data_IF_688212869388
#
_entry.id   IF_688212869388
#
_cell.length_a   1.000
_cell.length_b   1.000
_cell.length_c   1.000
_cell.angle_alpha   90.00
_cell.angle_beta   90.00
_cell.angle_gamma   90.00
#
_symmetry.space_group_name_H-M   'P 1'
#
loop_
_entity.id
_entity.type
_entity.pdbx_description
1 polymer ?
#
# COMPACT_ATOMS: atom_id res chain seq x y z
N UNK A 1 79.60 -31.95 18.69
CA UNK A 1 79.64 -31.36 17.33
C UNK A 1 78.17 -31.72 16.96
N UNK A 2 77.36 -30.82 16.76
CA UNK A 2 76.26 -30.91 15.73
C UNK A 2 75.09 -31.85 16.11
N UNK A 3 74.03 -31.13 16.63
CA UNK A 3 72.52 -30.53 15.82
C UNK A 3 71.56 -30.81 15.73
N UNK A 4 70.38 -31.96 15.89
CA UNK A 4 69.77 -31.88 16.12
C UNK A 4 68.56 -31.17 15.34
N UNK A 5 68.11 -31.23 14.06
CA UNK A 5 67.54 -29.79 13.34
C UNK A 5 65.71 -29.91 14.22
N UNK A 6 65.78 -28.58 13.90
CA UNK A 6 64.62 -27.96 14.89
C UNK A 6 63.21 -28.01 13.83
N UNK A 7 62.47 -28.85 14.72
CA UNK A 7 60.97 -29.07 13.96
C UNK A 7 60.35 -28.20 13.85
N UNK A 8 59.51 -28.17 12.61
CA UNK A 8 58.84 -26.79 11.97
C UNK A 8 57.54 -26.73 12.91
N UNK A 9 57.18 -26.28 13.91
CA UNK A 9 55.72 -26.37 14.30
C UNK A 9 54.98 -25.50 13.49
N UNK A 10 54.36 -25.98 12.91
CA UNK A 10 53.34 -24.81 11.79
C UNK A 10 52.12 -24.43 13.34
N UNK A 11 52.16 -23.58 13.92
CA UNK A 11 51.08 -22.82 14.28
C UNK A 11 49.23 -22.48 13.51
N UNK A 12 48.81 -23.09 12.86
CA UNK A 12 47.33 -22.41 12.06
C UNK A 12 46.79 -21.48 13.25
N UNK A 13 47.28 -20.61 12.89
CA UNK A 13 46.15 -19.35 13.98
C UNK A 13 44.83 -19.14 13.15
N UNK A 14 43.52 -19.96 13.36
CA UNK A 14 42.40 -19.73 12.90
C UNK A 14 42.09 -18.44 12.94
N UNK A 15 42.16 -17.10 12.75
CA UNK A 15 41.94 -16.27 12.61
C UNK A 15 40.10 -16.19 12.35
N UNK A 16 39.52 -16.39 13.16
CA UNK A 16 37.93 -16.49 13.12
C UNK A 16 37.61 -14.93 12.20
N UNK A 17 37.42 -14.62 11.23
CA UNK A 17 36.82 -13.50 11.10
C UNK A 17 35.14 -13.50 10.76
N UNK A 18 34.08 -13.38 12.07
CA UNK A 18 33.21 -12.91 11.71
C UNK A 18 32.89 -12.34 11.32
N UNK A 19 32.79 -12.03 9.87
CA UNK A 19 32.06 -10.91 9.75
C UNK A 19 30.37 -10.77 9.89
N UNK A 20 30.49 -9.93 11.10
CA UNK A 20 28.91 -9.49 11.64
C UNK A 20 28.37 -8.81 10.48
N UNK A 21 27.86 -9.93 9.36
CA UNK A 21 26.53 -8.88 8.80
C UNK A 21 25.24 -8.47 9.38
N UNK A 22 24.97 -7.46 9.20
CA UNK A 22 23.45 -7.17 9.70
C UNK A 22 22.48 -8.30 9.56
N UNK A 23 22.56 -9.33 10.16
CA UNK A 23 21.67 -10.25 9.97
C UNK A 23 19.85 -8.91 10.08
N UNK A 24 19.88 -8.50 9.09
CA UNK A 24 18.44 -8.18 9.28
C UNK A 24 17.42 -9.34 9.43
N UNK A 25 16.98 -9.75 10.66
CA UNK A 25 16.36 -10.67 11.13
C UNK A 25 14.90 -10.14 10.33
N UNK A 26 14.82 -11.42 9.44
CA UNK A 26 13.50 -10.69 8.00
C UNK A 26 11.98 -11.27 9.26
N UNK A 27 11.67 -10.04 10.12
CA UNK A 27 10.54 -9.63 10.54
C UNK A 27 9.39 -9.90 9.88
N UNK A 28 9.04 -11.12 9.67
CA UNK A 28 7.81 -11.83 8.96
C UNK A 28 6.78 -11.11 8.05
N UNK A 29 7.11 -10.22 7.37
CA UNK A 29 6.15 -9.06 6.39
C UNK A 29 7.01 -8.66 5.24
N UNK A 30 6.20 -8.47 4.23
CA UNK A 30 6.51 -7.83 2.79
C UNK A 30 6.38 -6.35 3.31
N UNK A 31 7.71 -5.41 2.65
CA UNK A 31 7.35 -4.34 2.04
C UNK A 31 5.91 -3.76 1.32
N UNK A 32 5.40 -2.63 1.73
CA UNK A 32 4.41 -2.55 1.14
C UNK A 32 4.36 -2.17 -0.32
N UNK A 33 5.40 -1.93 -1.14
CA UNK A 33 5.37 -1.37 -2.09
C UNK A 33 5.92 -2.90 -2.79
N UNK A 34 6.14 -4.19 -2.43
CA UNK A 34 5.79 -5.41 -3.04
C UNK A 34 4.31 -5.85 -2.79
N UNK A 35 4.09 -5.74 -2.05
CA UNK A 35 2.43 -5.84 -1.80
C UNK A 35 1.56 -5.15 -2.65
N UNK A 36 2.13 -3.79 -3.17
CA UNK A 36 1.33 -3.32 -4.17
C UNK A 36 1.37 -3.87 -5.66
N UNK A 37 3.14 -4.00 -5.94
CA UNK A 37 3.47 -4.68 -7.46
C UNK A 37 2.56 -6.41 -7.25
N UNK A 38 2.51 -6.69 -6.14
CA UNK A 38 1.77 -8.53 -5.92
C UNK A 38 0.44 -8.30 -6.54
N UNK A 39 -0.31 -7.31 -6.27
CA UNK A 39 -1.93 -6.77 -6.33
C UNK A 39 -2.33 -6.35 -7.94
N UNK A 40 -1.11 -5.60 -8.11
CA UNK A 40 -0.78 -5.13 -9.18
C UNK A 40 -1.12 -6.01 -10.39
N UNK A 41 0.21 -7.15 -10.78
CA UNK A 41 0.33 -8.74 -11.19
C UNK A 41 -1.01 -9.47 -11.29
N UNK A 42 -1.35 -9.61 -10.29
CA UNK A 42 -2.95 -10.29 -10.05
C UNK A 42 -4.46 -9.47 -11.05
N UNK A 43 -4.34 -8.17 -10.56
CA UNK A 43 -5.04 -7.85 -11.18
C UNK A 43 -4.91 -7.64 -13.27
N UNK A 44 -3.53 -7.81 -13.50
CA UNK A 44 -3.25 -7.54 -14.71
C UNK A 44 -2.55 -8.66 -15.40
N UNK A 45 -3.27 -9.48 -15.57
CA UNK A 45 -2.75 -11.12 -16.11
C UNK A 45 -1.50 -11.05 -17.27
N UNK A 46 -2.06 -9.63 -18.26
CA UNK A 46 -1.29 -9.76 -19.40
C UNK A 46 0.36 -8.96 -18.64
N UNK A 47 0.84 -8.94 -17.93
CA UNK A 47 1.90 -8.31 -17.53
C UNK A 47 3.30 -8.98 -16.97
N UNK A 48 4.12 -9.04 -17.59
CA UNK A 48 5.29 -10.22 -17.16
C UNK A 48 6.14 -9.74 -16.72
N UNK A 49 6.00 -8.17 -15.96
CA UNK A 49 6.63 -7.50 -14.92
C UNK A 49 6.31 -6.19 -14.69
N UNK A 50 6.41 -6.07 -13.36
CA UNK A 50 6.11 -4.92 -12.60
C UNK A 50 7.68 -4.51 -11.92
N UNK A 51 7.92 -3.54 -11.76
CA UNK A 51 8.97 -2.87 -10.43
C UNK A 51 8.96 -1.20 -10.20
N UNK A 52 9.22 -0.99 -8.95
CA UNK A 52 8.83 -0.03 -8.63
C UNK A 52 10.43 0.24 -8.05
N UNK A 53 10.97 1.41 -8.59
CA UNK A 53 11.98 2.22 -7.94
C UNK A 53 11.89 3.38 -7.22
N UNK A 54 12.59 3.49 -6.17
CA UNK A 54 12.54 4.79 -5.30
C UNK A 54 13.70 5.11 -4.94
N UNK A 55 13.60 6.99 -4.83
CA UNK A 55 14.61 7.78 -4.42
C UNK A 55 15.17 7.92 -2.86
N UNK A 56 16.28 7.04 -2.40
CA UNK A 56 16.33 7.32 -1.04
C UNK A 56 16.59 8.95 -0.62
N UNK A 57 15.43 8.87 1.17
CA UNK A 57 15.81 10.35 1.38
C UNK A 57 17.37 10.99 1.74
N UNK A 58 17.47 12.04 0.87
CA UNK A 58 18.80 12.73 1.05
C UNK A 58 19.66 12.40 -0.39
N UNK A 59 18.96 12.05 -1.07
CA UNK A 59 19.32 11.95 -2.53
C UNK A 59 20.28 10.69 -3.02
N UNK A 60 20.53 9.81 -4.08
CA UNK A 60 21.41 9.02 -4.66
C UNK A 60 20.38 8.42 -5.64
N UNK A 61 21.09 7.21 -6.28
CA UNK A 61 20.34 6.73 -7.61
C UNK A 61 19.58 5.75 -7.36
N UNK A 62 18.12 5.95 -8.11
CA UNK A 62 17.11 5.15 -7.86
C UNK A 62 17.51 3.62 -7.66
N UNK A 63 16.61 2.95 -6.40
CA UNK A 63 16.78 1.65 -6.02
C UNK A 63 15.48 0.78 -6.33
N UNK A 64 15.52 -0.68 -6.83
CA UNK A 64 14.61 -0.94 -6.97
C UNK A 64 14.17 -1.46 -5.42
N UNK A 65 13.06 -1.12 -4.97
CA UNK A 65 12.17 -1.58 -3.80
C UNK A 65 11.11 -2.49 -3.78
N UNK A 66 10.56 -3.26 -5.20
CA UNK A 66 9.70 -3.55 -5.28
C UNK A 66 9.88 -4.53 -6.64
N UNK A 67 9.90 -5.84 -7.08
CA UNK A 67 9.90 -6.58 -8.41
C UNK A 67 8.95 -7.58 -8.71
N UNK A 68 8.59 -8.41 -9.51
CA UNK A 68 7.95 -9.41 -9.98
C UNK A 68 9.08 -9.96 -10.82
N UNK A 69 10.30 -9.45 -11.19
CA UNK A 69 11.62 -10.16 -11.56
C UNK A 69 12.19 -10.94 -10.83
N UNK A 70 11.90 -12.71 -11.08
CA UNK A 70 12.64 -13.63 -10.78
C UNK A 70 11.45 -14.72 -11.07
N UNK A 71 10.08 -14.46 -11.01
CA UNK A 71 9.55 -14.93 -10.60
C UNK A 71 9.77 -16.50 -11.88
N UNK A 72 9.32 -18.07 -11.68
CA UNK A 72 9.41 -18.59 -12.45
C UNK A 72 7.93 -18.80 -13.54
N UNK A 73 8.15 -19.27 -14.05
CA UNK A 73 6.83 -19.92 -14.94
C UNK A 73 6.31 -18.84 -16.31
N UNK A 74 7.15 -17.69 -16.77
CA UNK A 74 6.93 -17.08 -17.93
C UNK A 74 7.51 -17.32 -18.84
N UNK A 75 6.83 -17.67 -20.16
CA UNK A 75 7.07 -18.01 -21.39
C UNK A 75 8.45 -17.24 -21.86
N UNK A 76 9.38 -18.80 -22.64
CA UNK A 76 10.58 -18.50 -22.64
C UNK A 76 11.29 -17.65 -23.94
N UNK A 77 10.01 -17.05 -24.62
CA UNK A 77 10.10 -16.14 -25.68
C UNK A 77 8.50 -15.12 -26.32
N UNK A 78 9.12 -14.24 -26.98
CA UNK A 78 8.36 -13.39 -27.13
C UNK A 78 9.27 -12.11 -27.40
N UNK A 79 8.22 -10.96 -27.75
CA UNK A 79 8.75 -9.91 -28.11
C UNK A 79 8.54 -9.13 -26.59
N UNK A 80 9.15 -8.11 -25.59
CA UNK A 80 8.69 -7.60 -24.69
C UNK A 80 8.60 -5.99 -25.02
N UNK A 81 7.43 -5.54 -24.48
CA UNK A 81 7.57 -4.19 -24.24
C UNK A 81 7.83 -3.73 -23.05
N UNK A 82 8.09 -2.68 -23.23
CA UNK A 82 8.70 -2.11 -21.26
C UNK A 82 8.20 -0.78 -21.22
N UNK A 83 7.51 -0.47 -20.33
CA UNK A 83 7.22 1.30 -20.17
C UNK A 83 7.83 1.47 -18.90
N UNK A 84 8.38 2.76 -18.99
CA UNK A 84 8.61 3.27 -17.81
C UNK A 84 8.06 4.55 -17.27
N UNK A 85 7.34 4.87 -16.42
CA UNK A 85 6.71 6.19 -16.07
C UNK A 85 7.28 6.44 -14.57
N UNK A 86 6.99 7.61 -14.00
CA UNK A 86 6.90 8.19 -12.92
C UNK A 86 5.81 7.66 -11.98
N UNK A 87 6.92 7.29 -11.19
CA UNK A 87 5.92 6.98 -9.95
C UNK A 87 5.46 7.49 -9.38
N UNK A 88 4.08 7.70 -9.00
CA UNK A 88 3.35 9.02 -8.11
C UNK A 88 2.70 9.18 -7.11
N UNK A 89 2.39 9.71 -6.24
CA UNK A 89 1.79 9.44 -4.88
C UNK A 89 0.71 10.05 -4.68
N UNK A 90 -0.73 9.83 -3.44
CA UNK A 90 -1.76 10.54 -3.87
C UNK A 90 -1.75 11.62 -4.37
N UNK A 91 -1.19 13.06 -3.86
CA UNK A 91 -1.14 14.15 -4.10
C UNK A 91 -0.33 14.51 -5.68
N UNK A 92 0.35 13.22 -6.21
CA UNK A 92 0.87 13.81 -7.54
C UNK A 92 1.97 13.66 -7.48
N UNK A 93 2.99 13.71 -6.90
CA UNK A 93 4.52 13.62 -6.05
C UNK A 93 5.40 12.95 -7.21
N UNK A 94 6.24 13.21 -7.69
CA UNK A 94 6.70 12.05 -8.24
C UNK A 94 7.60 11.39 -7.19
N UNK A 95 7.18 10.13 -6.48
CA UNK A 95 8.26 9.40 -5.70
C UNK A 95 9.05 8.36 -5.73
N UNK A 96 9.18 8.08 -7.34
CA UNK A 96 10.14 6.92 -7.63
C UNK A 96 9.74 7.05 -9.68
N UNK A 97 10.21 5.49 -9.51
CA UNK A 97 9.65 5.21 -11.64
C UNK A 97 9.00 3.73 -11.18
N UNK A 98 8.01 3.69 -12.25
CA UNK A 98 7.05 3.00 -12.37
C UNK A 98 8.12 1.92 -13.61
N UNK A 99 8.18 0.63 -13.68
CA UNK A 99 8.52 -0.08 -14.75
C UNK A 99 7.75 -1.22 -15.28
N UNK A 100 6.73 -1.39 -16.40
CA UNK A 100 5.73 -2.57 -16.60
C UNK A 100 6.62 -3.06 -17.97
N UNK A 101 6.45 -4.41 -17.70
CA UNK A 101 6.44 -5.35 -19.01
C UNK A 101 5.26 -6.05 -19.28
N UNK A 102 5.32 -6.05 -20.85
CA UNK A 102 4.10 -6.78 -21.20
C UNK A 102 4.78 -7.91 -22.20
N UNK A 103 4.32 -8.92 -22.56
CA UNK A 103 4.57 -9.92 -23.88
C UNK A 103 4.03 -9.01 -24.92
N UNK A 104 4.47 -8.49 -25.95
CA UNK A 104 3.34 -8.55 -27.29
C UNK A 104 3.12 -9.13 -27.97
N UNK A 105 1.84 -9.32 -28.01
CA UNK A 105 1.10 -9.91 -28.71
C UNK A 105 1.39 -9.08 -30.68
N UNK A 106 1.18 -9.84 -31.44
CA UNK A 106 1.98 -9.22 -32.88
C UNK A 106 1.35 -7.45 -32.76
N UNK A 107 1.74 -6.32 -33.56
CA UNK A 107 1.95 -5.45 -34.04
C UNK A 107 0.92 -4.65 -32.58
N UNK A 108 1.70 -4.37 -31.47
CA UNK A 108 1.50 -3.79 -30.21
C UNK A 108 0.22 -2.51 -31.10
N UNK A 109 -0.44 -2.41 -30.42
CA UNK A 109 -1.01 -0.60 -30.45
C UNK A 109 -0.25 -0.12 -29.25
N UNK A 110 0.50 0.59 -29.87
CA UNK A 110 1.90 1.36 -28.60
C UNK A 110 0.99 2.37 -27.87
N UNK A 111 -0.18 2.86 -28.60
CA UNK A 111 -1.04 3.95 -27.81
C UNK A 111 -2.17 2.87 -26.86
N UNK A 112 -2.26 1.90 -27.25
CA UNK A 112 -3.10 1.27 -26.01
C UNK A 112 -2.13 0.22 -25.38
N UNK A 113 -0.91 0.30 -24.91
CA UNK A 113 0.24 -0.22 -24.09
C UNK A 113 0.31 0.93 -23.47
N UNK A 114 0.65 2.66 -23.72
CA UNK A 114 0.83 3.61 -23.02
C UNK A 114 -0.43 3.91 -22.54
N UNK A 115 -1.97 3.73 -22.75
CA UNK A 115 -2.83 3.98 -22.39
C UNK A 115 -3.00 3.30 -20.52
N UNK A 116 -2.76 1.83 -20.97
CA UNK A 116 -3.08 0.56 -19.94
C UNK A 116 -1.92 0.85 -18.74
N UNK A 117 -0.83 1.79 -19.25
CA UNK A 117 0.76 1.65 -18.16
C UNK A 117 -0.19 2.79 -17.62
N UNK A 118 -0.70 4.13 -18.38
CA UNK A 118 -1.19 5.38 -17.44
C UNK A 118 -1.69 4.86 -16.53
N UNK A 119 -3.30 4.11 -16.88
CA UNK A 119 -3.90 3.16 -15.92
C UNK A 119 -3.67 2.76 -14.62
N UNK A 120 -2.41 1.86 -15.20
CA UNK A 120 -2.01 1.25 -13.86
C UNK A 120 -0.96 2.27 -12.90
N UNK A 121 -0.66 3.01 -13.27
CA UNK A 121 0.40 4.34 -12.58
C UNK A 121 -0.91 5.44 -11.71
N UNK A 122 -1.96 5.20 -12.61
CA UNK A 122 -3.06 6.69 -11.85
C UNK A 122 -3.56 5.49 -10.55
N UNK A 123 -4.09 4.43 -11.15
CA UNK A 123 -4.64 3.60 -9.63
C UNK A 123 -3.76 3.05 -8.64
N UNK A 124 -2.20 2.87 -9.33
CA UNK A 124 -1.07 2.87 -7.95
C UNK A 124 -0.81 4.15 -7.11
N UNK A 125 -0.91 5.08 -7.70
CA UNK A 125 -0.99 7.16 -7.43
C UNK A 125 -2.05 6.55 -6.19
N UNK A 126 -3.18 6.31 -5.70
CA UNK A 126 -4.35 6.40 -5.13
C UNK A 126 -3.69 5.36 -3.74
N UNK A 127 -2.47 4.80 -3.70
CA UNK A 127 -2.46 3.56 -3.04
C UNK A 127 -0.97 4.06 -2.28
N UNK A 128 0.03 5.43 -2.55
CA UNK A 128 0.89 5.71 -2.28
C UNK A 128 0.91 6.81 -1.45
N UNK A 129 0.92 6.76 -0.29
CA UNK A 129 1.04 8.42 0.67
C UNK A 129 2.17 8.97 0.03
N UNK A 130 3.42 8.87 0.38
CA UNK A 130 5.05 9.15 -0.11
C UNK A 130 5.84 8.32 -0.11
N UNK A 131 7.07 8.56 -0.48
CA UNK A 131 7.92 7.40 -0.64
C UNK A 131 8.13 6.93 0.01
N UNK A 132 8.18 7.02 1.76
CA UNK A 132 8.51 6.31 3.08
C UNK A 132 7.09 5.28 3.31
N UNK A 133 6.37 5.59 2.87
CA UNK A 133 5.04 4.86 3.04
C UNK A 133 5.36 3.29 1.80
N UNK A 134 5.92 3.06 1.10
CA UNK A 134 6.56 2.16 0.19
C UNK A 134 7.17 1.34 0.75
N UNK A 135 8.00 1.25 1.55
CA UNK A 135 9.29 1.01 2.99
C UNK A 135 8.59 0.33 3.92
N UNK A 136 7.22 1.12 4.12
CA UNK A 136 6.99 0.73 5.34
C UNK A 136 6.28 -1.11 5.10
N UNK A 137 6.27 -1.97 6.20
CA UNK A 137 5.41 -3.14 6.55
C UNK A 137 4.22 -3.37 5.72
N UNK A 138 4.23 -4.55 5.63
CA UNK A 138 2.15 -4.68 5.35
C UNK A 138 1.88 -5.82 5.53
N UNK A 139 1.15 -6.21 6.14
CA UNK A 139 -0.45 -4.92 7.03
C UNK A 139 0.83 -4.35 7.99
N UNK A 140 1.01 -3.17 7.85
CA UNK A 140 1.37 -2.09 8.46
C UNK A 140 1.68 -2.60 10.31
N UNK A 141 0.83 -2.70 11.20
CA UNK A 141 0.77 -3.87 12.42
C UNK A 141 0.74 -5.41 11.92
N UNK A 142 2.48 -5.59 12.18
CA UNK A 142 2.02 -7.43 12.60
C UNK A 142 0.93 -8.17 13.11
N UNK A 143 0.20 -9.29 12.10
CA UNK A 143 -1.14 -9.67 12.15
C UNK A 143 -2.51 -9.15 12.30
N UNK A 144 -2.09 -7.77 12.33
CA UNK A 144 -3.54 -7.20 11.76
C UNK A 144 -3.94 -7.29 9.87
N UNK A 145 -5.18 -8.41 10.42
CA UNK A 145 -6.05 -8.47 9.36
C UNK A 145 -6.13 -7.41 8.11
N UNK A 146 -6.37 -7.62 7.28
CA UNK A 146 -6.83 -6.77 6.34
C UNK A 146 -7.79 -7.20 5.13
N UNK A 147 -8.66 -8.22 5.56
CA UNK A 147 -10.05 -8.68 4.89
C UNK A 147 -10.78 -7.93 6.19
N UNK A 148 -10.81 -6.98 6.64
CA UNK A 148 -12.33 -6.16 6.99
C UNK A 148 -13.34 -5.51 6.59
N UNK A 149 -14.55 -5.72 6.70
CA UNK A 149 -15.42 -5.08 6.56
C UNK A 149 -15.36 -2.97 6.08
N UNK A 150 -14.63 -3.10 6.68
CA UNK A 150 -13.82 -1.41 6.86
C UNK A 150 -13.14 -0.89 5.11
N UNK A 151 -12.37 -2.44 4.77
CA UNK A 151 -11.18 -2.37 3.68
C UNK A 151 -11.81 -2.58 2.58
N UNK A 152 -12.95 -3.71 2.77
CA UNK A 152 -13.85 -3.77 1.54
C UNK A 152 -14.81 -2.54 1.23
N UNK A 153 -15.04 -1.61 1.78
CA UNK A 153 -15.84 -0.62 1.96
C UNK A 153 -15.18 0.52 1.23
N UNK A 154 -13.71 0.55 2.01
CA UNK A 154 -12.91 1.23 0.86
C UNK A 154 -12.94 0.99 -0.48
N UNK A 155 -12.55 -0.21 -0.42
CA UNK A 155 -12.20 -0.79 -2.53
C UNK A 155 -13.14 -0.15 -2.91
N UNK A 156 -14.53 -0.07 -2.48
CA UNK A 156 -16.10 -0.20 -3.17
C UNK A 156 -16.19 1.74 -3.00
N UNK A 157 -15.64 2.09 -2.46
CA UNK A 157 -15.80 3.48 -2.80
C UNK A 157 -14.66 4.16 -3.70
N UNK A 158 -13.28 3.48 -3.29
CA UNK A 158 -12.41 3.72 -4.54
C UNK A 158 -12.25 3.55 -5.89
N UNK A 159 -13.23 2.20 -6.01
CA UNK A 159 -13.87 1.56 -6.94
C UNK A 159 -15.05 2.30 -7.93
N UNK A 160 -15.56 3.45 -6.90
CA UNK A 160 -16.80 4.34 -7.92
C UNK A 160 -16.70 5.79 -7.37
N UNK A 161 -16.02 5.94 -6.92
CA UNK A 161 -15.76 7.10 -6.90
C UNK A 161 -15.00 7.82 -7.79
N UNK A 162 -15.01 9.11 -8.21
CA UNK A 162 -14.01 9.73 -9.19
C UNK A 162 -12.87 10.04 -9.19
N UNK A 163 -11.92 10.03 -9.92
CA UNK A 163 -10.18 10.20 -10.06
C UNK A 163 -9.88 11.48 -9.18
N UNK A 164 -10.60 12.26 -8.62
CA UNK A 164 -10.10 13.03 -8.08
C UNK A 164 -10.35 12.32 -6.09
N UNK A 165 -10.70 11.52 -5.75
CA UNK A 165 -10.75 10.99 -4.41
C UNK A 165 -9.37 10.06 -4.57
N UNK A 166 -8.72 10.55 -3.79
CA UNK A 166 -6.91 10.60 -3.70
C UNK A 166 -6.61 9.91 -1.80
N UNK A 167 -7.31 9.80 -1.13
CA UNK A 167 -6.90 8.75 0.09
C UNK A 167 -8.30 8.78 0.72
N UNK A 168 -8.62 7.77 1.31
CA UNK A 168 -9.81 6.76 2.22
C UNK A 168 -8.87 6.53 3.11
N UNK A 169 -9.93 6.50 4.35
CA UNK A 169 -8.63 6.01 5.78
C UNK A 169 -10.57 5.18 7.12
N UNK A 170 -10.77 4.11 6.96
CA UNK A 170 -11.61 3.93 7.98
C UNK A 170 -11.06 3.43 8.90
N UNK A 171 -11.32 4.24 10.03
CA UNK A 171 -10.94 3.60 11.50
C UNK A 171 -12.27 3.20 12.04
N UNK A 172 -12.18 1.84 13.45
CA UNK A 172 -12.89 1.44 14.13
C UNK A 172 -12.43 0.90 15.11
N UNK A 173 -13.32 0.51 16.01
CA UNK A 173 -12.34 -0.50 17.49
C UNK A 173 -12.22 -1.63 16.91
N UNK A 174 -11.30 -2.03 17.55
CA UNK A 174 -10.82 -3.68 17.27
C UNK A 174 -9.99 -3.69 18.52
N UNK A 175 -10.41 -4.78 19.54
CA UNK A 175 -9.76 -5.16 20.70
C UNK A 175 -9.52 -4.21 21.89
N UNK A 176 -10.86 -2.88 21.29
CA UNK A 176 -11.16 -2.03 22.42
C UNK A 176 -10.30 -0.64 21.90
N UNK A 177 -9.47 -0.65 20.77
CA UNK A 177 -8.39 0.19 20.57
C UNK A 177 -9.10 0.58 18.99
N UNK A 178 -9.51 2.31 18.90
CA UNK A 178 -9.57 2.56 17.80
C UNK A 178 -8.01 2.65 16.44
N UNK A 179 -8.36 1.96 15.46
CA UNK A 179 -7.25 1.57 14.62
C UNK A 179 -7.60 1.83 13.76
N UNK A 180 -6.69 1.87 12.22
CA UNK A 180 -7.13 1.82 11.08
C UNK A 180 -7.62 0.28 10.45
N UNK A 181 -8.43 0.08 9.95
CA UNK A 181 -9.54 -0.98 9.60
C UNK A 181 -9.52 -1.07 8.02
N UNK A 182 -9.43 0.20 7.11
CA UNK A 182 -10.03 -0.03 5.91
C UNK A 182 -8.91 1.50 5.34
N UNK A 183 -7.98 1.60 4.34
CA UNK A 183 -7.13 2.29 4.13
C UNK A 183 -6.84 2.14 2.62
N UNK A 184 -6.98 3.48 1.95
CA UNK A 184 -6.15 3.44 0.19
C UNK A 184 -4.67 2.74 0.22
N UNK A 185 -4.24 3.08 1.64
CA UNK A 185 -2.24 3.32 1.77
C UNK A 185 -1.82 2.29 2.40
N UNK A 186 -3.01 1.26 2.64
CA UNK A 186 -2.20 -0.58 3.43
C UNK A 186 -1.95 -0.20 5.13
N UNK A 187 -2.19 0.64 5.79
CA UNK A 187 -1.78 1.24 6.86
C UNK A 187 -2.92 0.63 8.07
N UNK A 188 -3.13 -1.42 7.97
CA UNK A 188 -3.73 -1.45 8.93
C UNK A 188 -3.55 -1.89 10.33
N UNK A 189 -4.22 -1.45 11.38
CA UNK A 189 -3.91 -1.99 12.43
C UNK A 189 -2.92 -0.51 12.80
N UNK A 190 -2.83 0.36 12.50
CA UNK A 190 -2.24 1.18 12.81
C UNK A 190 -3.17 2.53 13.68
N UNK A 191 -2.82 2.53 15.21
CA UNK A 191 -3.65 2.93 16.13
C UNK A 191 -3.84 4.32 16.04
N UNK A 192 -5.07 5.09 16.45
CA UNK A 192 -5.33 6.22 16.25
C UNK A 192 -4.37 7.30 17.18
N UNK A 193 -4.00 8.14 16.64
CA UNK A 193 -3.37 9.46 18.04
C UNK A 193 -4.32 10.31 18.23
N UNK A 194 -3.93 11.31 19.03
CA UNK A 194 -4.94 12.64 19.58
C UNK A 194 -5.65 13.02 18.49
N UNK A 195 -5.12 13.55 17.69
CA UNK A 195 -5.88 13.93 16.66
C UNK A 195 -6.99 13.18 15.59
N UNK A 196 -6.84 11.91 15.24
CA UNK A 196 -7.49 10.90 15.20
C UNK A 196 -8.72 10.63 16.48
N UNK A 197 -8.16 11.05 17.82
CA UNK A 197 -9.76 10.39 18.99
C UNK A 197 -10.27 11.99 18.72
N UNK A 198 -9.92 13.32 18.52
CA UNK A 198 -10.77 14.87 18.42
C UNK A 198 -11.33 14.35 17.65
N UNK A 199 -11.39 13.79 15.67
CA UNK A 199 -12.42 13.64 15.23
C UNK A 199 -13.73 12.43 15.83
N UNK A 200 -13.07 11.72 16.39
CA UNK A 200 -14.31 10.63 17.23
C UNK A 200 -15.05 10.87 17.67
N UNK A 201 -15.06 11.93 18.63
CA UNK A 201 -16.15 13.01 19.56
C UNK A 201 -16.51 14.23 18.44
N UNK A 202 -16.18 14.59 17.65
CA UNK A 202 -16.52 15.85 17.03
C UNK A 202 -17.91 15.54 16.32
N UNK A 203 -18.73 16.32 16.35
CA UNK A 203 -20.08 16.61 15.70
C UNK A 203 -20.01 17.15 14.65
N UNK A 204 -19.67 17.89 13.78
CA UNK A 204 -18.98 18.55 12.75
C UNK A 204 -17.95 17.78 12.00
N UNK A 205 -17.44 17.92 10.69
CA UNK A 205 -16.12 17.58 10.15
C UNK A 205 -15.29 18.50 10.71
N UNK A 206 -13.96 17.80 10.48
CA UNK A 206 -12.54 18.94 10.63
C UNK A 206 -12.28 18.90 9.67
N UNK A 207 -11.75 19.89 8.61
CA UNK A 207 -10.61 19.88 7.43
C UNK A 207 -9.21 20.61 7.49
N UNK A 208 -8.36 20.35 6.89
CA UNK A 208 -7.57 20.54 6.74
C UNK A 208 -6.83 20.48 4.88
N UNK A 209 -5.64 20.86 4.38
CA UNK A 209 -4.97 21.10 3.67
C UNK A 209 -3.68 19.96 3.79
N UNK A 210 -3.48 19.61 3.06
CA UNK A 210 -2.40 18.79 3.23
C UNK A 210 -1.11 19.73 3.07
N UNK A 211 0.20 19.48 3.68
CA UNK A 211 1.26 20.33 3.58
C UNK A 211 1.78 21.32 2.19
N UNK A 212 1.23 20.04 1.13
CA UNK A 212 1.96 21.02 -0.25
C UNK A 212 0.30 21.38 -1.02
N UNK A 213 -0.70 21.86 -0.20
CA UNK A 213 -1.91 22.29 -0.87
C UNK A 213 -2.27 21.54 -1.93
N UNK A 214 -2.18 20.33 -2.04
CA UNK A 214 -2.85 19.78 -3.17
C UNK A 214 -3.66 18.67 -2.54
N UNK A 215 -3.87 18.42 -2.03
CA UNK A 215 -5.50 17.33 -0.94
C UNK A 215 -6.02 18.42 0.13
N UNK A 216 -7.29 17.98 -0.02
CA UNK A 216 -8.56 18.85 1.11
C UNK A 216 -8.48 17.42 1.48
N UNK A 217 -8.57 17.00 2.92
CA UNK A 217 -8.60 16.07 3.55
C UNK A 217 -10.13 16.84 4.91
N UNK A 218 -11.08 15.83 4.82
CA UNK A 218 -12.03 15.96 5.16
C UNK A 218 -12.16 14.67 6.58
N UNK A 219 -11.91 14.86 7.66
CA UNK A 219 -12.31 14.10 8.52
C UNK A 219 -13.44 14.38 9.59
N UNK A 220 -13.64 12.69 9.65
CA UNK A 220 -15.60 12.69 9.97
C UNK A 220 -15.78 11.50 11.33
N UNK A 221 -16.39 11.68 12.84
CA UNK A 221 -16.99 10.92 12.95
C UNK A 221 -18.04 10.01 12.36
N UNK A 222 -17.86 8.74 12.49
CA UNK A 222 -18.84 7.58 12.20
C UNK A 222 -19.43 7.26 13.23
N UNK A 223 -20.71 7.36 13.36
CA UNK A 223 -22.03 6.86 14.51
C UNK A 223 -22.93 5.52 13.77
N UNK A 224 -23.34 4.83 15.08
CA UNK A 224 -24.05 3.87 14.53
C UNK A 224 -25.43 4.38 14.34
N UNK A 225 -26.61 3.64 14.38
CA UNK A 225 -27.84 3.94 14.58
C UNK A 225 -28.39 4.11 15.65
N UNK A 226 -27.47 4.48 16.39
CA UNK A 226 -27.94 4.85 17.92
C UNK A 226 -27.18 5.84 18.48
N UNK A 227 -26.59 6.32 17.41
CA UNK A 227 -25.93 7.94 17.30
C UNK A 227 -24.70 7.75 18.11
N UNK A 228 -23.81 6.55 18.57
CA UNK A 228 -22.53 6.23 19.36
C UNK A 228 -21.97 6.06 18.42
N UNK A 229 -20.46 6.48 18.34
CA UNK A 229 -19.20 6.94 17.90
C UNK A 229 -19.10 5.26 17.60
N UNK A 230 -18.97 4.60 16.50
CA UNK A 230 -18.46 3.62 15.72
C UNK A 230 -17.30 3.63 15.48
N UNK A 231 -16.34 4.66 14.96
CA UNK A 231 -14.99 4.69 13.93
C UNK A 231 -15.07 6.60 13.44
N UNK A 232 -14.19 6.69 12.63
CA UNK A 232 -13.95 7.12 11.65
C UNK A 232 -13.28 7.54 10.45
N UNK A 233 -13.83 8.25 9.63
CA UNK A 233 -13.69 8.49 8.32
C UNK A 233 -12.64 9.57 7.81
N UNK A 234 -11.51 9.60 7.22
CA UNK A 234 -10.79 10.51 6.57
C UNK A 234 -11.06 10.21 5.10
N UNK A 235 -11.12 11.31 4.48
CA UNK A 235 -11.56 11.41 2.80
C UNK A 235 -10.61 12.68 2.53
N UNK A 236 -9.42 12.36 1.76
CA UNK A 236 -8.79 13.29 0.98
C UNK A 236 -9.08 13.39 -0.61
N UNK A 237 -9.04 14.50 -1.22
CA UNK A 237 -9.84 15.06 -2.35
C UNK A 237 -8.35 15.94 -2.79
N UNK A 238 -8.07 15.61 -4.47
CA UNK A 238 -7.24 16.55 -5.10
C UNK A 238 -8.19 18.10 -4.74
N UNK A 239 -7.36 18.88 -4.67
CA UNK A 239 -7.42 20.03 -4.75
C UNK A 239 -6.06 21.31 -5.03
N UNK A 240 -7.21 22.37 -5.82
CA UNK A 240 -6.44 23.35 -6.55
C UNK A 240 -6.73 24.66 -5.66
N UNK A 241 -6.15 25.60 -5.73
CA UNK A 241 -6.80 26.67 -4.79
C UNK A 241 -7.88 27.39 -5.46
N UNK A 242 -8.64 28.02 -4.67
CA UNK A 242 -10.35 28.24 -5.52
C UNK A 242 -11.03 27.24 -5.32
N UNK A 243 -10.74 25.83 -5.50
CA UNK A 243 -12.00 24.72 -5.78
C UNK A 243 -12.50 25.14 -4.66
N UNK A 244 -14.22 24.53 -4.80
CA UNK A 244 -15.21 24.74 -3.47
C UNK A 244 -14.86 23.62 -2.46
N UNK A 245 -14.41 23.75 -1.23
CA UNK A 245 -14.59 23.41 -0.22
C UNK A 245 -15.36 22.57 0.03
N UNK A 246 -16.83 23.27 0.37
CA UNK A 246 -17.83 23.37 0.36
C UNK A 246 -18.61 21.89 -0.12
N UNK A 247 -18.53 22.08 -1.63
CA UNK A 247 -18.78 20.50 -2.09
C UNK A 247 -17.94 19.55 -1.84
N UNK A 248 -16.60 19.94 -1.34
CA UNK A 248 -16.04 18.50 -1.15
C UNK A 248 -16.55 18.35 0.17
N UNK A 249 -16.70 18.89 1.11
CA UNK A 249 -17.17 18.71 2.32
C UNK A 249 -18.69 17.65 2.44
N UNK A 250 -19.45 18.38 1.54
CA UNK A 250 -20.14 17.66 1.20
C UNK A 250 -20.59 16.30 0.53
N UNK A 251 -19.85 15.97 -0.09
CA UNK A 251 -19.29 14.57 -1.00
C UNK A 251 -18.55 13.70 0.26
N UNK A 252 -17.89 14.37 0.95
CA UNK A 252 -17.41 13.67 1.85
C UNK A 252 -18.49 13.23 3.23
N UNK A 253 -19.59 14.15 3.34
CA UNK A 253 -21.05 13.88 4.57
C UNK A 253 -21.38 12.70 3.49
N UNK A 254 -21.75 12.75 2.08
CA UNK A 254 -22.32 11.88 1.65
C UNK A 254 -21.91 9.98 1.71
N UNK A 255 -20.55 10.06 1.72
CA UNK A 255 -20.08 8.81 1.52
C UNK A 255 -19.87 8.27 3.46
N UNK A 256 -20.23 9.39 4.16
CA UNK A 256 -20.11 8.92 5.71
C UNK A 256 -21.73 8.07 5.55
N UNK A 257 -22.48 8.73 5.37
CA UNK A 257 -24.42 8.48 5.25
C UNK A 257 -24.53 7.21 4.56
N UNK A 258 -23.77 6.36 3.35
CA UNK A 258 -23.36 5.60 2.46
C UNK A 258 -22.28 4.38 4.02
N UNK A 259 -21.69 4.43 4.39
CA UNK A 259 -20.85 3.78 4.96
C UNK A 259 -21.55 3.54 6.12
N UNK A 260 -22.46 4.69 7.23
CA UNK A 260 -23.01 4.52 8.33
C UNK A 260 -24.14 3.80 7.77
N UNK A 261 -25.07 3.38 6.52
CA UNK A 261 -26.28 2.40 6.37
C UNK A 261 -25.44 1.40 6.17
N UNK A 262 -24.43 0.65 5.81
CA UNK A 262 -23.94 -0.61 5.59
C UNK A 262 -23.59 -1.03 6.96
N UNK A 263 -23.05 0.02 7.62
CA UNK A 263 -22.61 -0.75 8.39
C UNK A 263 -22.98 -0.32 9.91
N UNK A 264 -24.48 -0.30 9.74
CA UNK A 264 -25.42 -0.22 10.84
C UNK A 264 -25.32 -1.05 12.01
N UNK A 265 -25.26 -1.23 12.05
CA UNK A 265 -24.59 -3.16 13.12
C UNK A 265 -23.20 -2.37 14.00
N UNK A 266 -22.90 -1.08 13.85
CA UNK A 266 -21.54 -0.53 14.47
C UNK A 266 -20.44 -1.48 14.33
N UNK A 267 -20.12 -2.50 13.15
CA UNK A 267 -19.11 -2.97 13.23
C UNK A 267 -18.30 -3.24 12.14
N UNK A 268 -16.75 -2.44 12.38
CA UNK A 268 -16.11 -2.15 11.16
C UNK A 268 -14.89 -2.94 10.99
N UNK A 269 -14.78 -4.18 11.96
CA UNK A 269 -13.69 -5.32 11.86
C UNK A 269 -14.43 -6.39 11.96
N UNK A 270 -15.19 -6.60 11.19
CA UNK A 270 -15.62 -8.15 11.35
C UNK A 270 -15.05 -8.61 9.49
N UNK A 271 -14.03 -9.87 9.88
CA UNK A 271 -13.91 -10.27 8.78
C UNK A 271 -15.00 -10.76 7.91
N UNK A 272 -14.67 -10.72 6.39
CA UNK A 272 -15.14 -10.60 5.55
C UNK A 272 -14.44 -12.18 5.17
N UNK A 273 -16.16 -12.61 5.35
CA UNK A 273 -16.29 -14.73 5.61
C UNK A 273 -16.37 -14.91 3.90
N UNK A 274 -16.78 -14.26 2.94
CA UNK A 274 -17.07 -14.37 1.74
C UNK A 274 -15.67 -14.76 0.64
N UNK A 275 -14.75 -13.16 1.50
CA UNK A 275 -13.28 -13.91 1.02
C UNK A 275 -12.37 -15.10 1.06
N UNK A 276 -13.39 -15.89 2.14
CA UNK A 276 -12.32 -17.23 2.50
C UNK A 276 -12.60 -18.13 1.39
N UNK A 277 -13.85 -17.95 0.63
CA UNK A 277 -14.71 -19.18 0.09
C UNK A 277 -14.30 -19.41 -1.51
N UNK A 278 -12.99 -18.23 -1.89
CA UNK A 278 -12.71 -17.86 -2.99
C UNK A 278 -10.59 -18.36 -3.18
N UNK A 279 -10.50 -19.35 -2.43
CA UNK A 279 -9.61 -20.67 -2.58
C UNK A 279 -10.27 -21.32 -3.33
N UNK A 280 -9.98 -21.64 -4.94
CA UNK A 280 -10.36 -22.99 -5.20
C UNK A 280 -8.86 -24.02 -4.97
N UNK A 281 -8.10 -25.10 -4.24
CA UNK A 281 -7.48 -25.99 -4.25
C UNK A 281 -5.80 -25.60 -3.71
N UNK A 282 -5.76 -26.04 -2.82
CA UNK A 282 -4.47 -26.44 -1.92
C UNK A 282 -5.21 -27.63 -1.34
N UNK A 283 -4.71 -28.55 -2.40
CA UNK A 283 -4.50 -30.11 -1.37
C UNK A 283 -3.58 -30.02 -0.71
N UNK A 284 -3.47 -30.70 0.49
CA UNK A 284 -2.20 -31.06 1.15
C UNK A 284 -1.65 -31.99 0.16
N UNK A 285 -0.57 -31.92 -0.10
CA UNK A 285 0.54 -33.25 -0.70
C UNK A 285 0.67 -33.75 0.81
N UNK A 286 0.95 -35.60 0.08
CA UNK A 286 0.72 -36.59 1.32
C UNK A 286 1.73 -36.28 1.98
#
# INVERSE_FOLDING_TARGET
MSALGPALRFVLSLLAAALCAPLFAQVPGKAYAQELVDRTVAGHPCLLAVTLHATPSGGGEPVMIASTIGRIGHPAGGRRVDVALPLLDTTGIVVGTLGLSWLSRHESDEAAVERDAVAIRDQLARSILNARNLLERYPFVSGATTKTKAQRLVDEIVAREPSDLRAVTLRGFSGGQLMILGSTFGRHGKKADEDDMKVLHATEPQTGLHADGRRFNVDISLRDAAGKPMGTLTVGYAYRKGDDTQALVARALALRKQIEATAADGVLDALDATLDAELPGVSPAP
#
